data_IF_299022860252
#
_entry.id   IF_299022860252
#
_cell.length_a   1.000
_cell.length_b   1.000
_cell.length_c   1.000
_cell.angle_alpha   90.00
_cell.angle_beta   90.00
_cell.angle_gamma   90.00
#
_symmetry.space_group_name_H-M   'P 1'
#
loop_
_entity.id
_entity.type
_entity.pdbx_description
1 polymer ?
#
# COMPACT_ATOMS: atom_id res chain seq x y z
N UNK A 1 1.70 -6.17 28.93
CA UNK A 1 2.68 -5.17 27.44
C UNK A 1 2.90 -5.76 26.71
N UNK A 2 2.80 -5.37 25.53
CA UNK A 2 2.84 -5.76 24.03
C UNK A 2 4.90 -5.81 23.95
N UNK A 3 5.41 -6.74 23.49
CA UNK A 3 6.46 -6.55 23.53
C UNK A 3 7.23 -5.71 21.84
N UNK A 4 6.09 -5.34 20.92
CA UNK A 4 6.34 -5.25 19.43
C UNK A 4 5.54 -4.54 19.55
N UNK A 5 5.61 -3.28 18.46
CA UNK A 5 5.09 -2.36 17.63
C UNK A 5 4.52 -2.79 16.12
N UNK A 6 3.42 -3.10 15.33
CA UNK A 6 3.72 -3.33 13.87
C UNK A 6 2.60 -1.73 13.87
N UNK A 7 3.41 -0.81 12.80
CA UNK A 7 2.26 0.48 12.29
C UNK A 7 2.87 0.17 11.12
N UNK A 8 2.14 0.53 9.84
CA UNK A 8 1.96 0.69 8.53
C UNK A 8 1.50 2.35 8.07
N UNK A 9 2.28 3.22 7.50
CA UNK A 9 2.00 4.46 7.00
C UNK A 9 1.85 4.52 5.76
N UNK A 10 0.71 4.96 4.83
CA UNK A 10 1.44 5.05 3.29
C UNK A 10 0.49 5.55 2.72
N UNK A 11 0.84 6.69 2.02
CA UNK A 11 -0.06 7.63 1.06
C UNK A 11 0.82 7.26 -0.52
N UNK A 12 -0.23 7.34 -1.21
CA UNK A 12 -0.18 6.88 -2.70
C UNK A 12 -1.44 6.58 -3.18
N UNK A 13 -1.70 6.27 -4.74
CA UNK A 13 -2.66 6.21 -5.73
C UNK A 13 -3.62 5.04 -5.68
N UNK A 14 -4.93 5.05 -5.94
CA UNK A 14 -5.63 3.63 -5.64
C UNK A 14 -5.26 2.82 -6.97
N UNK A 15 -4.77 1.85 -7.05
CA UNK A 15 -5.15 1.13 -8.75
C UNK A 15 -6.11 0.43 -9.21
N UNK A 16 -6.88 0.61 -8.47
CA UNK A 16 -8.34 0.22 -8.98
C UNK A 16 -9.31 0.50 -7.84
N UNK A 17 -10.84 0.48 -8.01
CA UNK A 17 -11.99 0.67 -7.18
C UNK A 17 -11.74 -0.45 -6.22
N UNK A 18 -12.14 0.09 -5.07
CA UNK A 18 -12.13 -0.69 -4.34
C UNK A 18 -13.29 -1.64 -3.60
N UNK A 19 -12.92 -3.13 -3.49
CA UNK A 19 -13.67 -4.07 -4.16
C UNK A 19 -14.25 -4.44 -2.23
N UNK A 20 -16.07 -3.69 -2.04
CA UNK A 20 -16.36 -4.14 -1.01
C UNK A 20 -17.44 -5.48 -0.99
N UNK A 21 -17.03 -6.33 0.15
CA UNK A 21 -17.38 -7.88 0.51
C UNK A 21 -18.20 -8.02 1.62
N UNK A 22 -19.64 -8.25 1.39
CA UNK A 22 -20.28 -8.47 2.85
C UNK A 22 -20.98 -10.05 3.15
N UNK A 23 -20.31 -10.63 4.27
CA UNK A 23 -20.18 -11.46 4.34
C UNK A 23 -20.82 -11.95 6.33
N UNK A 24 -21.70 -13.08 5.80
CA UNK A 24 -21.94 -12.87 7.07
C UNK A 24 -21.95 -11.88 8.33
N UNK A 25 -22.75 -10.73 8.00
CA UNK A 25 -23.01 -9.52 7.98
C UNK A 25 -21.76 -8.66 8.38
N UNK A 26 -20.61 -9.25 8.03
CA UNK A 26 -19.40 -7.85 8.05
C UNK A 26 -19.05 -7.64 7.03
N UNK A 27 -18.87 -6.61 6.47
CA UNK A 27 -18.10 -5.69 5.78
C UNK A 27 -17.00 -5.69 5.64
N UNK A 28 -16.05 -6.42 4.47
CA UNK A 28 -14.80 -6.24 4.50
C UNK A 28 -14.48 -5.19 2.80
N UNK A 29 -13.57 -4.49 3.09
CA UNK A 29 -13.06 -3.75 1.67
C UNK A 29 -11.68 -4.41 1.31
N UNK A 30 -11.30 -4.46 0.35
CA UNK A 30 -10.16 -4.52 -0.10
C UNK A 30 -9.76 -3.43 -1.33
N UNK A 31 -8.74 -2.91 -1.74
CA UNK A 31 -8.21 -1.83 -2.43
C UNK A 31 -6.32 -2.24 -2.60
N UNK A 32 -5.87 -1.84 -3.84
CA UNK A 32 -4.57 -1.60 -4.34
C UNK A 32 -4.17 -0.46 -4.07
N UNK A 33 -2.85 0.13 -3.57
CA UNK A 33 -2.73 0.80 -3.70
C UNK A 33 -1.34 1.01 -3.93
N UNK A 34 -0.81 1.85 -4.87
CA UNK A 34 0.65 2.27 -5.65
C UNK A 34 1.20 3.23 -4.87
N UNK A 35 2.46 2.80 -3.97
CA UNK A 35 2.96 4.24 -3.65
C UNK A 35 4.79 4.29 -4.59
N UNK A 36 4.69 5.36 -5.12
CA UNK A 36 6.29 5.66 -6.17
C UNK A 36 7.34 6.17 -4.78
N UNK A 37 8.21 5.78 -4.73
CA UNK A 37 9.99 6.42 -4.37
C UNK A 37 10.82 6.74 -5.29
N UNK A 38 11.36 7.88 -5.82
CA UNK A 38 12.47 8.54 -6.34
C UNK A 38 13.42 7.83 -5.42
N UNK A 39 14.35 7.19 -6.41
CA UNK A 39 15.82 7.06 -5.59
C UNK A 39 16.97 7.36 -6.74
N UNK A 40 17.95 7.91 -6.13
CA UNK A 40 19.18 8.14 -6.66
C UNK A 40 20.03 6.92 -6.93
N UNK A 41 20.03 6.29 -8.09
CA UNK A 41 21.16 5.45 -8.37
C UNK A 41 22.57 5.68 -8.17
N UNK A 42 23.52 4.86 -7.95
CA UNK A 42 25.20 4.63 -7.80
C UNK A 42 25.43 5.85 -8.76
N UNK A 43 24.52 5.75 -10.04
CA UNK A 43 25.56 6.20 -11.54
C UNK A 43 24.19 7.55 -11.40
N UNK A 44 24.05 7.89 -10.72
CA UNK A 44 23.43 9.95 -10.12
C UNK A 44 22.33 9.59 -11.10
N UNK A 45 21.44 8.50 -11.46
CA UNK A 45 20.16 8.82 -12.22
C UNK A 45 19.39 8.72 -11.78
N UNK A 46 17.90 9.24 -11.56
CA UNK A 46 17.19 9.02 -10.78
C UNK A 46 15.84 7.99 -11.29
N UNK A 47 15.99 7.06 -10.57
CA UNK A 47 14.43 5.55 -10.47
C UNK A 47 13.78 6.23 -10.08
N UNK A 48 12.18 5.57 -10.23
CA UNK A 48 11.27 5.66 -9.92
C UNK A 48 10.54 4.69 -9.82
N UNK A 49 10.53 3.99 -8.26
CA UNK A 49 10.12 2.85 -7.92
C UNK A 49 9.09 2.72 -7.44
N UNK A 50 7.85 2.01 -8.36
CA UNK A 50 6.41 1.80 -8.08
C UNK A 50 6.50 0.67 -6.96
N UNK A 51 5.76 0.59 -6.05
CA UNK A 51 5.25 -0.58 -5.31
C UNK A 51 3.61 -0.48 -5.30
N UNK A 52 2.93 -1.80 -4.88
CA UNK A 52 2.09 -2.08 -5.14
C UNK A 52 1.50 -2.82 -3.50
N UNK A 53 0.89 -2.49 -2.94
CA UNK A 53 0.42 -2.62 -1.58
C UNK A 53 -1.04 -3.24 -1.89
N UNK A 54 -1.48 -4.32 -1.18
CA UNK A 54 -2.88 -4.77 -1.10
C UNK A 54 -3.20 -4.30 0.41
N UNK A 55 -4.47 -3.95 0.41
CA UNK A 55 -4.68 -3.35 1.61
C UNK A 55 -6.50 -3.90 2.00
N UNK A 56 -6.31 -4.75 2.97
CA UNK A 56 -7.96 -5.40 3.28
C UNK A 56 -7.98 -5.43 4.76
#
# INVERSE_FOLDING_TARGET
>A
MAFSLNQATLIGNLGNDAETIEENGNKKTAFGLATTHSHKDKNGEWQNLTTWHNVI
#
